data_IF_267403958213
#
_entry.id   IF_267403958213
#
_cell.length_a   1.000
_cell.length_b   1.000
_cell.length_c   1.000
_cell.angle_alpha   90.00
_cell.angle_beta   90.00
_cell.angle_gamma   90.00
#
_symmetry.space_group_name_H-M   'P 1'
#
loop_
_entity.id
_entity.type
_entity.pdbx_description
1 polymer ?
#
# COMPACT_ATOMS: atom_id res chain seq x y z
N UNK A 1 46.84 19.33 22.69
CA UNK A 1 45.51 19.34 22.54
C UNK A 1 44.68 19.33 21.47
N UNK A 2 43.70 18.49 21.06
CA UNK A 2 42.93 19.07 19.97
C UNK A 2 42.31 17.73 20.39
N UNK A 3 40.80 17.14 20.28
CA UNK A 3 40.14 16.55 20.89
C UNK A 3 39.22 15.77 19.85
N UNK A 4 39.64 14.00 19.70
CA UNK A 4 38.38 13.18 19.07
C UNK A 4 37.22 13.60 19.39
N UNK A 5 36.31 13.87 18.91
CA UNK A 5 34.85 14.03 19.51
C UNK A 5 34.05 12.51 19.84
N UNK A 6 34.55 12.35 20.81
CA UNK A 6 33.54 10.51 20.82
C UNK A 6 31.83 10.93 21.02
N UNK A 7 31.74 10.62 19.55
CA UNK A 7 29.70 10.63 19.39
C UNK A 7 29.71 9.53 20.07
N UNK A 8 29.03 9.56 21.29
CA UNK A 8 28.38 8.61 22.18
C UNK A 8 26.84 7.59 21.25
N UNK A 9 27.55 6.64 20.96
CA UNK A 9 26.64 5.74 20.69
C UNK A 9 25.91 5.46 21.63
N UNK A 10 24.69 5.84 22.24
CA UNK A 10 23.88 5.39 23.24
C UNK A 10 23.23 3.77 22.33
N UNK A 11 24.22 3.04 23.27
CA UNK A 11 23.72 1.90 22.76
C UNK A 11 22.22 1.44 23.80
N UNK A 12 21.18 1.52 22.65
CA UNK A 12 19.59 0.79 22.49
C UNK A 12 20.14 -0.33 23.20
N UNK A 13 19.38 -1.07 24.40
CA UNK A 13 19.58 -2.63 24.66
C UNK A 13 19.20 -3.83 23.41
N UNK A 14 20.12 -4.78 23.46
CA UNK A 14 20.39 -5.95 22.73
C UNK A 14 19.32 -6.62 22.88
N UNK A 15 18.30 -6.59 22.61
CA UNK A 15 16.91 -7.67 22.31
C UNK A 15 17.37 -8.01 20.54
N UNK A 16 18.15 -7.88 19.62
CA UNK A 16 18.30 -8.58 18.46
C UNK A 16 18.16 -10.03 18.18
N UNK A 17 16.84 -10.08 18.89
CA UNK A 17 16.45 -11.27 18.58
C UNK A 17 15.60 -11.73 17.14
N UNK A 18 16.72 -11.79 16.33
CA UNK A 18 16.49 -12.30 14.96
C UNK A 18 15.04 -11.89 14.31
N UNK A 19 14.97 -11.15 13.25
CA UNK A 19 13.92 -11.18 12.06
C UNK A 19 14.08 -12.19 11.29
N UNK A 20 13.75 -13.17 11.36
CA UNK A 20 13.84 -14.11 10.10
C UNK A 20 12.98 -13.75 8.85
N UNK A 21 13.86 -14.58 7.88
CA UNK A 21 13.43 -14.22 6.53
C UNK A 21 12.59 -15.40 6.43
N UNK A 22 10.93 -15.27 6.20
CA UNK A 22 9.80 -16.09 6.06
C UNK A 22 9.36 -16.03 4.66
N UNK A 23 8.57 -17.01 3.92
CA UNK A 23 7.98 -17.06 2.55
C UNK A 23 6.12 -16.27 3.35
N UNK A 24 5.58 -15.67 2.46
CA UNK A 24 4.33 -15.08 2.72
C UNK A 24 3.38 -16.28 2.59
N UNK A 25 3.45 -17.09 1.91
CA UNK A 25 2.41 -18.66 1.84
C UNK A 25 2.42 -19.42 3.40
N UNK A 26 3.86 -19.64 4.20
CA UNK A 26 3.20 -19.75 5.48
C UNK A 26 2.39 -18.78 6.60
N UNK A 27 1.65 -17.86 5.41
CA UNK A 27 1.13 -17.11 6.30
C UNK A 27 -0.40 -16.25 5.83
N UNK A 28 -0.19 -16.69 4.46
CA UNK A 28 -1.36 -16.55 4.04
C UNK A 28 -2.04 -17.22 3.21
N UNK A 29 -3.39 -17.95 2.81
CA UNK A 29 -3.72 -18.57 2.43
C UNK A 29 -5.08 -18.20 1.00
N UNK A 30 -4.86 -18.53 0.18
CA UNK A 30 -5.93 -17.62 -0.80
C UNK A 30 -7.42 -18.14 -1.19
N UNK A 31 -8.39 -16.77 -0.88
CA UNK A 31 -9.34 -16.94 -0.56
C UNK A 31 -10.08 -16.82 -2.21
N UNK A 32 -10.67 -18.41 -2.93
CA UNK A 32 -11.52 -18.64 -3.83
C UNK A 32 -13.04 -18.74 -3.65
N UNK A 33 -14.03 -18.20 -2.56
CA UNK A 33 -15.34 -18.15 -2.69
C UNK A 33 -15.56 -17.69 -3.74
N UNK A 34 -16.35 -18.54 -4.83
CA UNK A 34 -17.19 -17.92 -5.51
C UNK A 34 -18.34 -16.99 -5.27
N UNK A 35 -18.42 -16.04 -6.29
CA UNK A 35 -19.64 -14.92 -5.98
C UNK A 35 -20.23 -15.40 -7.18
N UNK A 36 -21.07 -13.59 -7.34
CA UNK A 36 -21.81 -13.85 -8.41
C UNK A 36 -20.76 -13.30 -9.58
N UNK A 37 -21.63 -12.78 -10.75
CA UNK A 37 -20.76 -12.29 -12.54
C UNK A 37 -21.17 -10.86 -12.38
N UNK A 38 -19.97 -10.14 -13.37
CA UNK A 38 -20.32 -8.80 -13.28
C UNK A 38 -21.46 -8.33 -13.34
N UNK A 39 -22.51 -8.77 -13.57
CA UNK A 39 -23.60 -7.97 -13.68
C UNK A 39 -24.14 -7.89 -12.42
N UNK A 40 -24.12 -8.40 -11.48
CA UNK A 40 -24.76 -8.51 -10.04
C UNK A 40 -23.87 -8.37 -8.67
N UNK A 41 -22.58 -8.68 -9.10
CA UNK A 41 -21.29 -8.51 -7.91
C UNK A 41 -21.47 -7.41 -7.43
N UNK A 42 -21.44 -7.00 -6.16
CA UNK A 42 -21.04 -5.73 -5.65
C UNK A 42 -19.49 -5.76 -5.50
N UNK A 43 -19.21 -4.99 -6.48
CA UNK A 43 -17.65 -4.74 -6.42
C UNK A 43 -16.70 -3.51 -5.89
N UNK A 44 -15.05 -4.31 -5.33
CA UNK A 44 -14.51 -3.47 -4.69
C UNK A 44 -12.94 -3.66 -5.61
N UNK A 45 -12.24 -3.15 -5.28
CA UNK A 45 -11.03 -2.38 -5.77
C UNK A 45 -9.98 -2.08 -4.89
N UNK A 46 -8.55 -2.34 -4.77
CA UNK A 46 -7.29 -1.85 -4.25
C UNK A 46 -6.77 -1.07 -4.80
N UNK A 47 -6.76 -0.03 -4.60
CA UNK A 47 -6.29 1.75 -4.95
C UNK A 47 -5.14 1.67 -4.85
N UNK A 48 -4.21 2.23 -6.18
CA UNK A 48 -2.69 2.48 -6.47
C UNK A 48 -2.14 3.54 -5.05
N UNK A 49 -0.92 3.18 -4.70
CA UNK A 49 -0.07 3.95 -3.70
C UNK A 49 -1.22 4.19 -2.41
N UNK A 50 -0.73 2.88 -1.53
CA UNK A 50 -1.52 1.99 -0.54
C UNK A 50 -2.42 2.94 -0.25
N UNK A 51 -3.71 3.59 -1.00
CA UNK A 51 -4.84 3.49 -1.18
C UNK A 51 -6.19 3.27 -0.02
N UNK A 52 -5.31 1.80 -0.04
CA UNK A 52 -6.09 0.64 0.43
C UNK A 52 -7.64 0.36 -0.36
N UNK A 53 -8.49 -0.54 0.21
CA UNK A 53 -9.52 -1.38 -0.59
C UNK A 53 -11.00 -0.01 -0.49
N UNK A 54 -11.51 0.02 -1.34
CA UNK A 54 -12.54 0.79 -2.23
C UNK A 54 -13.88 0.19 -2.80
N UNK A 55 -15.00 0.46 -2.33
CA UNK A 55 -15.97 0.10 -3.47
C UNK A 55 -15.50 0.68 -5.00
N UNK A 56 -15.67 -0.42 -5.75
CA UNK A 56 -15.57 -0.01 -6.78
C UNK A 56 -16.73 0.61 -7.51
N UNK A 57 -17.59 2.23 -7.71
CA UNK A 57 -18.56 2.56 -8.05
C UNK A 57 -18.65 2.73 -9.91
N UNK A 58 -18.25 1.64 -10.90
CA UNK A 58 -18.78 1.74 -12.17
C UNK A 58 -19.97 2.30 -12.48
N UNK A 59 -19.67 2.93 -13.40
CA UNK A 59 -21.06 3.46 -14.14
C UNK A 59 -21.57 2.38 -15.44
N UNK A 60 -20.27 1.36 -15.87
CA UNK A 60 -20.46 0.49 -16.70
C UNK A 60 -20.34 -1.00 -15.53
N UNK A 61 -21.81 -1.02 -16.21
CA UNK A 61 -22.16 -3.05 -15.36
C UNK A 61 -20.99 -3.91 -15.98
N UNK A 62 -20.48 -5.01 -15.07
CA UNK A 62 -19.28 -5.64 -15.46
C UNK A 62 -20.22 -6.80 -16.94
N UNK A 63 -19.49 -7.51 -17.09
CA UNK A 63 -20.21 -8.83 -18.33
C UNK A 63 -20.80 -10.21 -17.26
N UNK A 64 -21.64 -10.58 -17.82
CA UNK A 64 -22.04 -11.89 -17.31
C UNK A 64 -21.09 -13.12 -17.33
N UNK A 65 -19.99 -12.66 -17.94
CA UNK A 65 -18.40 -13.91 -18.48
C UNK A 65 -17.88 -13.70 -17.39
N UNK A 66 -17.74 -12.62 -16.76
CA UNK A 66 -16.82 -12.31 -15.59
C UNK A 66 -16.95 -12.93 -14.26
N UNK A 67 -16.37 -14.12 -13.83
CA UNK A 67 -16.59 -14.06 -12.78
C UNK A 67 -15.83 -13.74 -11.21
N UNK A 68 -16.73 -12.71 -10.50
CA UNK A 68 -16.12 -12.13 -9.53
C UNK A 68 -15.92 -13.55 -7.62
N UNK A 69 -15.65 -13.26 -7.11
CA UNK A 69 -15.43 -13.66 -5.63
C UNK A 69 -15.40 -13.33 -4.43
N UNK A 70 -16.04 -13.84 -3.50
CA UNK A 70 -16.94 -12.72 -2.48
C UNK A 70 -15.15 -12.50 -1.43
N UNK A 71 -15.20 -11.53 -1.04
CA UNK A 71 -14.21 -10.96 -0.09
C UNK A 71 -14.54 -10.96 1.49
N UNK A 72 -13.76 -11.06 2.32
CA UNK A 72 -14.10 -10.40 3.62
C UNK A 72 -13.73 -9.79 4.22
N UNK A 73 -14.17 -8.84 5.48
CA UNK A 73 -13.47 -8.01 6.14
C UNK A 73 -12.10 -8.48 6.78
N UNK A 74 -10.94 -7.85 6.76
CA UNK A 74 -9.76 -8.52 7.59
C UNK A 74 -8.57 -9.01 6.32
N UNK A 75 -9.33 -9.81 5.09
CA UNK A 75 -8.36 -10.03 4.06
C UNK A 75 -7.63 -9.16 3.51
N UNK A 76 -6.24 -9.75 3.64
CA UNK A 76 -5.51 -8.94 2.52
C UNK A 76 -5.37 -8.67 1.40
N UNK A 77 -5.28 -7.86 0.45
CA UNK A 77 -5.79 -7.59 -1.15
C UNK A 77 -4.43 -7.08 -2.14
N UNK A 78 -4.02 -7.29 -2.70
CA UNK A 78 -3.55 -7.04 -4.15
C UNK A 78 -3.66 -6.95 -5.46
N UNK A 79 -3.40 -5.97 -5.91
CA UNK A 79 -3.72 -5.58 -7.43
C UNK A 79 -2.73 -6.48 -8.39
N UNK A 80 -3.00 -7.53 -8.96
CA UNK A 80 -2.04 -8.22 -9.98
C UNK A 80 -1.35 -7.50 -10.81
N UNK A 81 -1.98 -6.66 -11.86
CA UNK A 81 -1.34 -5.16 -13.02
C UNK A 81 -0.63 -4.50 -11.66
N UNK A 82 -1.12 -4.21 -10.95
CA UNK A 82 -0.21 -2.34 -10.04
C UNK A 82 0.33 -3.06 -9.07
N UNK A 83 0.85 -4.27 -8.80
CA UNK A 83 2.13 -4.41 -7.64
C UNK A 83 3.09 -3.79 -7.67
N UNK A 84 3.67 -2.83 -8.51
CA UNK A 84 4.82 -1.74 -8.80
C UNK A 84 4.29 -0.79 -8.44
N UNK A 85 3.04 0.03 -8.27
CA UNK A 85 2.28 1.11 -8.00
C UNK A 85 1.71 0.87 -6.37
N UNK A 86 1.89 -0.12 -5.76
CA UNK A 86 1.59 -0.56 -4.54
C UNK A 86 0.14 -0.77 -4.19
N UNK A 87 -0.61 -1.11 -5.45
CA UNK A 87 -1.72 -1.26 -5.18
C UNK A 87 -1.99 -2.83 -3.93
N UNK A 88 -2.12 -2.31 -2.79
CA UNK A 88 -2.45 -3.35 -1.69
C UNK A 88 -3.04 -2.70 -0.37
N UNK A 89 -3.55 -3.60 -0.08
CA UNK A 89 -4.63 -3.27 1.05
C UNK A 89 -4.91 -4.51 1.88
N UNK A 90 -6.06 -3.83 2.95
CA UNK A 90 -6.61 -4.94 3.60
C UNK A 90 -8.67 -4.72 3.37
N UNK A 91 -9.18 -5.64 3.10
CA UNK A 91 -10.48 -5.36 3.25
C UNK A 91 -11.82 -4.64 4.53
N UNK A 92 -11.90 -3.52 4.52
CA UNK A 92 -12.59 -3.03 5.65
C UNK A 92 -14.36 -3.83 5.91
N UNK A 93 -14.39 -3.26 7.44
CA UNK A 93 -15.50 -4.13 7.58
C UNK A 93 -16.57 -3.61 7.07
N UNK A 94 -16.78 -2.36 6.81
CA UNK A 94 -17.96 -1.56 5.46
C UNK A 94 -18.11 -2.64 4.00
N UNK A 95 -17.04 -2.99 3.95
CA UNK A 95 -16.95 -3.94 2.38
C UNK A 95 -17.21 -5.59 2.66
N UNK A 96 -17.29 -5.98 3.75
CA UNK A 96 -17.30 -7.77 4.08
C UNK A 96 -18.40 -7.82 2.93
N UNK A 97 -18.34 -8.79 2.14
CA UNK A 97 -19.09 -9.94 1.33
C UNK A 97 -19.28 -9.09 -0.29
N UNK A 98 -18.38 -7.47 -0.44
CA UNK A 98 -17.93 -7.47 -1.15
C UNK A 98 -16.81 -8.24 -2.62
N UNK A 99 -16.76 -7.74 -3.64
CA UNK A 99 -16.32 -9.02 -4.62
C UNK A 99 -15.08 -8.34 -5.50
N UNK A 100 -14.23 -9.39 -5.94
CA UNK A 100 -13.14 -8.85 -7.26
C UNK A 100 -13.11 -9.87 -7.60
N UNK A 101 -12.30 -9.49 -8.94
CA UNK A 101 -12.11 -10.60 -9.98
C UNK A 101 -10.48 -11.53 -9.61
N UNK A 102 -9.90 -12.43 -10.01
CA UNK A 102 -8.82 -12.80 -9.91
C UNK A 102 -7.70 -11.83 -10.16
N UNK A 103 -7.99 -10.78 -10.75
CA UNK A 103 -6.95 -9.70 -10.69
C UNK A 103 -6.69 -9.11 -9.85
N UNK A 104 -7.52 -9.19 -8.61
CA UNK A 104 -7.25 -8.58 -7.42
C UNK A 104 -7.40 -9.64 -6.03
N UNK A 105 -6.48 -10.73 -6.03
CA UNK A 105 -6.62 -11.84 -5.11
C UNK A 105 -7.15 -10.86 -3.85
N UNK A 106 -7.28 -11.87 -2.78
CA UNK A 106 -7.46 -11.55 -1.52
C UNK A 106 -6.84 -13.20 -0.75
N UNK A 107 -6.84 -12.64 0.41
CA UNK A 107 -5.40 -13.97 1.48
C UNK A 107 -6.02 -13.63 2.68
N UNK A 108 -6.59 -15.01 3.36
CA UNK A 108 -6.96 -15.29 4.94
C UNK A 108 -5.40 -14.92 5.56
N UNK A 109 -5.17 -14.46 6.80
CA UNK A 109 -4.15 -13.99 7.27
C UNK A 109 -4.01 -15.09 8.40
N UNK A 110 -3.32 -15.55 8.85
CA UNK A 110 -3.29 -16.41 9.87
C UNK A 110 -1.50 -16.50 10.25
N UNK A 111 -1.31 -15.81 11.86
CA UNK A 111 0.46 -15.94 12.73
C UNK A 111 1.08 -14.54 12.29
N UNK A 112 0.06 -13.66 11.32
CA UNK A 112 0.48 -12.14 10.92
C UNK A 112 0.03 -11.50 11.05
N UNK A 113 0.84 -10.00 11.74
CA UNK A 113 0.07 -8.77 11.83
C UNK A 113 -0.56 -8.26 10.21
N UNK A 114 -1.40 -7.76 10.58
CA UNK A 114 -2.12 -7.62 9.33
C UNK A 114 -1.78 -6.12 8.42
N UNK A 115 -1.58 -5.24 9.57
CA UNK A 115 -1.01 -3.65 9.66
C UNK A 115 0.28 -3.45 9.37
N UNK A 116 1.34 -4.54 10.08
CA UNK A 116 2.32 -4.78 10.09
C UNK A 116 2.76 -5.56 8.52
N UNK A 117 2.11 -6.33 8.10
CA UNK A 117 2.50 -6.58 6.63
C UNK A 117 1.94 -6.09 5.84
N UNK A 118 0.97 -5.13 5.85
CA UNK A 118 0.86 -3.93 5.12
C UNK A 118 1.64 -2.78 5.07
N UNK A 119 2.52 -2.57 5.95
CA UNK A 119 3.32 -1.26 5.87
C UNK A 119 4.37 -2.46 5.48
N UNK A 120 4.98 -3.39 5.68
CA UNK A 120 6.25 -3.75 4.97
C UNK A 120 6.03 -3.54 3.20
N UNK A 121 4.80 -4.98 2.98
CA UNK A 121 4.62 -4.44 1.54
C UNK A 121 4.74 -3.43 0.45
N UNK A 122 3.95 -2.16 1.56
CA UNK A 122 3.74 -0.68 0.97
C UNK A 122 5.08 -0.28 0.83
N UNK A 123 6.37 -0.61 1.48
CA UNK A 123 8.13 -0.29 1.14
C UNK A 123 8.53 -0.36 0.13
N UNK A 124 8.73 1.01 -0.74
CA UNK A 124 9.45 1.07 -1.68
C UNK A 124 10.18 0.07 -2.08
N UNK A 125 11.25 -0.85 -1.06
CA UNK A 125 12.36 -1.71 -1.64
C UNK A 125 11.52 -2.70 -1.77
N UNK A 126 10.20 -3.11 -1.36
CA UNK A 126 9.50 -4.40 -1.31
C UNK A 126 9.37 -4.54 -2.67
N UNK A 127 8.24 -3.92 -2.98
CA UNK A 127 7.70 -3.93 -4.54
C UNK A 127 8.12 -3.78 -5.41
N UNK A 128 9.65 -3.02 -5.48
CA UNK A 128 10.28 -2.98 -6.32
C UNK A 128 11.19 -4.20 -6.67
N UNK A 129 11.89 -4.84 -5.93
CA UNK A 129 12.51 -5.73 -5.50
C UNK A 129 11.52 -7.02 -5.86
N UNK A 130 10.53 -7.47 -5.48
CA UNK A 130 9.74 -8.40 -6.12
C UNK A 130 8.90 -8.08 -7.17
N UNK A 131 8.32 -6.97 -7.41
CA UNK A 131 8.19 -6.33 -9.05
C UNK A 131 8.47 -6.64 -10.15
N UNK A 132 9.91 -6.80 -9.84
CA UNK A 132 10.71 -6.81 -11.00
C UNK A 132 11.28 -8.50 -11.26
N UNK A 133 10.68 -9.35 -10.29
CA UNK A 133 10.71 -10.62 -10.60
C UNK A 133 9.69 -11.24 -11.56
N UNK A 134 8.79 -10.50 -12.22
CA UNK A 134 7.79 -11.35 -13.01
C UNK A 134 8.46 -11.18 -14.55
N UNK A 135 8.13 -12.32 -15.23
CA UNK A 135 7.28 -12.68 -16.49
C UNK A 135 7.09 -11.56 -17.12
N UNK A 136 7.42 -10.55 -17.49
CA UNK A 136 6.21 -9.57 -18.69
C UNK A 136 7.31 -8.51 -19.19
N UNK A 137 7.15 -8.42 -20.71
CA UNK A 137 7.70 -7.24 -21.41
C UNK A 137 6.78 -5.93 -21.25
N UNK A 138 7.86 -4.67 -20.94
CA UNK A 138 7.49 -3.26 -20.54
C UNK A 138 6.40 -3.24 -21.04
N UNK A 139 5.91 -3.20 -19.60
CA UNK A 139 4.79 -1.70 -19.17
C UNK A 139 4.16 -2.31 -18.12
N UNK A 140 3.58 -3.23 -17.93
CA UNK A 140 3.19 -3.79 -16.44
C UNK A 140 3.85 -5.27 -16.09
N UNK A 141 4.13 -5.56 -14.86
CA UNK A 141 4.58 -6.40 -14.47
C UNK A 141 3.47 -7.61 -13.46
N UNK A 142 2.61 -8.24 -14.65
CA UNK A 142 1.57 -9.23 -13.71
C UNK A 142 2.10 -9.95 -12.75
N UNK A 143 2.20 -9.93 -11.23
CA UNK A 143 2.04 -10.83 -10.03
C UNK A 143 1.34 -11.85 -10.10
N UNK A 144 1.30 -13.14 -10.31
CA UNK A 144 0.78 -14.17 -9.66
C UNK A 144 0.63 -14.47 -8.40
N UNK A 145 -0.25 -15.36 -7.77
CA UNK A 145 -0.81 -15.57 -6.77
C UNK A 145 0.26 -16.67 -5.64
N UNK A 146 0.92 -17.58 -6.89
CA UNK A 146 2.08 -18.12 -6.21
C UNK A 146 3.81 -17.69 -6.10
N UNK A 147 3.14 -16.78 -7.14
CA UNK A 147 4.79 -15.74 -7.21
C UNK A 147 4.60 -15.06 -5.73
N UNK A 148 3.72 -14.01 -5.49
CA UNK A 148 3.64 -13.90 -4.44
C UNK A 148 3.39 -14.43 -3.20
N UNK A 149 3.01 -15.42 -2.88
CA UNK A 149 2.96 -16.09 -1.83
C UNK A 149 4.18 -17.21 -1.69
N UNK A 150 5.37 -16.76 -2.59
CA UNK A 150 6.62 -17.32 -2.71
C UNK A 150 7.98 -16.16 -2.10
N UNK A 151 7.49 -15.09 -2.05
CA UNK A 151 7.65 -13.91 -1.69
C UNK A 151 8.36 -14.14 -0.11
N UNK A 152 9.54 -13.39 0.17
CA UNK A 152 10.05 -13.93 1.63
C UNK A 152 10.22 -12.13 2.04
N UNK A 153 9.40 -12.00 3.45
CA UNK A 153 9.70 -10.67 4.21
C UNK A 153 10.21 -11.14 5.48
N UNK A 154 11.33 -10.11 6.22
CA UNK A 154 11.63 -9.93 7.08
C UNK A 154 10.42 -9.93 8.52
N UNK A 155 10.09 -11.19 9.75
CA UNK A 155 9.31 -10.91 10.52
C UNK A 155 9.60 -11.27 11.60
N UNK A 156 9.32 -10.31 12.85
CA UNK A 156 9.90 -9.82 13.88
C UNK A 156 8.55 -11.03 14.55
N UNK A 157 8.51 -11.29 15.99
CA UNK A 157 7.94 -11.39 16.87
C UNK A 157 6.77 -11.17 16.58
N UNK A 158 5.33 -11.83 16.49
CA UNK A 158 3.89 -11.67 16.36
C UNK A 158 3.96 -10.33 17.77
N UNK A 159 4.18 -10.05 18.35
CA UNK A 159 4.09 -9.05 19.80
C UNK A 159 4.99 -7.47 19.24
N UNK A 160 5.61 -7.70 18.30
CA UNK A 160 6.14 -6.73 18.19
C UNK A 160 5.44 -6.26 16.81
N UNK A 161 5.74 -7.13 15.79
CA UNK A 161 4.47 -6.81 14.82
C UNK A 161 3.45 -5.91 15.00
N UNK A 162 2.68 -6.32 16.14
CA UNK A 162 1.43 -5.54 16.13
C UNK A 162 1.74 -4.32 16.95
N UNK A 163 3.26 -4.12 17.98
CA UNK A 163 3.97 -2.59 18.46
C UNK A 163 4.20 -1.93 17.30
N UNK A 164 4.51 -2.08 16.48
CA UNK A 164 4.82 -1.99 15.01
C UNK A 164 3.62 -0.69 14.18
N UNK A 165 2.65 -1.89 13.89
CA UNK A 165 1.43 -2.27 13.15
C UNK A 165 0.50 -1.01 13.42
N UNK A 166 0.68 -0.78 14.89
CA UNK A 166 -0.37 0.18 15.48
C UNK A 166 0.37 1.39 16.22
N UNK A 167 1.77 1.42 16.30
CA UNK A 167 2.51 2.76 16.05
C UNK A 167 2.26 3.44 14.91
N UNK A 168 2.52 2.70 13.13
CA UNK A 168 2.46 3.53 11.83
C UNK A 168 0.94 3.69 12.09
N UNK A 169 -0.19 2.81 12.30
CA UNK A 169 -1.71 3.36 12.33
C UNK A 169 -2.13 4.47 12.74
N UNK A 170 -1.46 4.97 14.19
CA UNK A 170 -1.43 6.38 14.83
C UNK A 170 -0.53 7.32 14.11
N UNK A 171 0.50 7.39 14.01
CA UNK A 171 1.01 8.41 12.88
C UNK A 171 0.05 8.70 11.84
N UNK A 172 -0.30 7.63 10.96
CA UNK A 172 -1.27 7.67 9.43
C UNK A 172 -2.70 8.50 10.07
N UNK A 173 -3.04 7.71 11.43
CA UNK A 173 -4.01 8.60 11.97
C UNK A 173 -4.12 9.88 12.90
N UNK A 174 -2.94 10.54 13.14
CA UNK A 174 -2.58 11.58 13.72
C UNK A 174 -2.16 12.82 12.05
N UNK A 175 -1.56 12.13 11.26
CA UNK A 175 -1.48 13.07 9.44
C UNK A 175 -2.61 13.17 9.20
N UNK A 176 -3.24 12.27 9.15
CA UNK A 176 -4.82 12.49 8.17
C UNK A 176 -5.82 13.62 9.52
N UNK A 177 -5.65 13.20 10.57
CA UNK A 177 -6.25 14.71 11.36
C UNK A 177 -5.76 15.86 11.22
N UNK A 178 -4.44 15.97 11.13
CA UNK A 178 -3.43 17.04 11.14
C UNK A 178 -3.94 17.89 9.80
N UNK A 179 -3.95 17.25 8.33
CA UNK A 179 -4.51 17.36 6.74
C UNK A 179 -6.13 17.87 7.15
N UNK A 180 -7.00 17.27 8.18
CA UNK A 180 -8.17 18.00 7.74
C UNK A 180 -8.59 19.02 8.10
N UNK A 181 -7.68 18.90 9.73
CA UNK A 181 -7.77 20.57 10.19
C UNK A 181 -7.10 21.38 9.05
N UNK A 182 -6.01 21.40 8.21
CA UNK A 182 -5.03 22.29 7.38
C UNK A 182 -6.59 22.88 6.35
N UNK A 183 -6.96 21.37 5.91
CA UNK A 183 -7.85 21.80 4.85
C UNK A 183 -9.15 22.52 5.14
N UNK A 184 -9.64 22.27 6.42
CA UNK A 184 -10.40 23.35 6.93
C UNK A 184 -10.63 24.59 7.43
N UNK A 185 -9.47 25.37 7.22
CA UNK A 185 -8.70 26.21 7.27
C UNK A 185 -8.31 27.13 6.02
N UNK A 186 -8.72 26.35 5.23
CA UNK A 186 -8.14 26.48 3.51
C UNK A 186 -9.63 26.69 2.90
N UNK A 187 -10.31 27.81 3.48
CA UNK A 187 -11.97 28.11 2.47
C UNK A 187 -11.44 29.40 1.83
N UNK A 188 -10.48 28.67 0.72
CA UNK A 188 -10.81 29.89 -1.30
C UNK A 188 -11.22 28.46 -1.94
N UNK A 189 -12.14 28.12 -2.37
CA UNK A 189 -12.44 27.14 -3.94
C UNK A 189 -11.63 27.26 -4.70
N UNK A 190 -10.24 26.36 -5.01
CA UNK A 190 -9.92 26.16 -6.42
C UNK A 190 -10.53 24.64 -6.78
N UNK A 191 -10.53 24.14 -7.67
CA UNK A 191 -10.32 22.94 -8.28
C UNK A 191 -9.55 22.15 -7.83
N UNK A 192 -9.15 21.58 -7.08
CA UNK A 192 -7.78 20.05 -6.84
C UNK A 192 -8.37 19.72 -5.20
N UNK A 193 -9.10 19.13 -5.12
CA UNK A 193 -8.81 18.19 -3.41
C UNK A 193 -8.92 17.10 -3.34
N UNK A 194 -8.92 16.41 -4.80
CA UNK A 194 -9.21 14.62 -4.82
C UNK A 194 -7.75 14.27 -4.97
N UNK A 195 -6.90 14.07 -4.06
CA UNK A 195 -5.84 13.35 -4.05
C UNK A 195 -4.89 13.21 -2.71
N UNK A 196 -4.91 13.54 -1.83
CA UNK A 196 -3.98 14.16 -0.95
C UNK A 196 -3.70 12.43 0.07
N UNK A 197 -4.62 11.97 0.92
CA UNK A 197 -5.14 10.64 1.72
C UNK A 197 -4.08 10.02 1.57
N UNK A 198 -4.05 9.37 -0.06
CA UNK A 198 -3.08 8.24 -0.63
C UNK A 198 -1.24 8.76 -0.48
N UNK A 199 -1.03 9.94 -0.21
CA UNK A 199 0.33 10.83 -0.56
C UNK A 199 1.04 9.85 0.48
N UNK A 200 0.97 10.06 1.77
CA UNK A 200 2.17 9.80 3.11
C UNK A 200 2.66 8.27 2.72
N UNK A 201 2.53 7.28 2.62
CA UNK A 201 3.37 6.46 2.66
C UNK A 201 4.43 6.42 1.36
N UNK A 202 4.27 7.63 0.62
CA UNK A 202 5.23 7.85 -0.45
C UNK A 202 6.55 8.43 -0.41
N UNK A 203 5.48 9.79 0.32
CA UNK A 203 6.29 11.02 1.13
C UNK A 203 7.57 11.39 1.66
N UNK A 204 7.98 9.71 1.91
CA UNK A 204 9.11 10.07 2.46
C UNK A 204 10.53 9.86 1.62
N UNK A 205 10.56 10.96 0.75
CA UNK A 205 11.16 10.92 -0.34
C UNK A 205 11.23 12.71 -0.85
N UNK A 206 11.00 13.29 0.03
CA UNK A 206 11.47 14.96 -0.16
C UNK A 206 11.85 15.88 1.19
N UNK A 207 12.93 15.38 1.33
CA UNK A 207 13.90 15.85 2.28
C UNK A 207 15.49 15.87 2.08
N UNK A 208 15.66 16.05 0.81
CA UNK A 208 17.37 16.02 0.36
C UNK A 208 17.57 16.89 -1.16
N UNK A 209 16.65 17.45 -1.75
CA UNK A 209 16.97 18.67 -2.88
C UNK A 209 16.05 19.79 -2.93
N UNK A 210 17.16 20.82 -1.73
CA UNK A 210 16.96 21.95 -1.99
C UNK A 210 18.35 22.62 -1.58
N UNK A 211 19.04 22.65 -2.49
CA UNK A 211 20.16 23.57 -2.38
C UNK A 211 20.10 24.19 -4.04
N UNK A 212 20.10 25.23 -4.17
CA UNK A 212 20.61 26.06 -5.29
C UNK A 212 19.84 25.71 -6.53
N UNK A 213 19.07 26.29 -7.07
CA UNK A 213 19.32 27.35 -8.22
C UNK A 213 18.03 28.12 -9.16
N UNK A 214 18.21 29.77 -8.50
CA UNK A 214 17.41 30.55 -9.13
C UNK A 214 17.95 30.84 -10.70
N UNK A 215 16.58 30.35 -11.51
CA UNK A 215 16.26 31.35 -12.63
C UNK A 215 15.27 30.45 -13.35
N UNK A 216 14.04 31.48 -13.11
CA UNK A 216 13.01 30.80 -13.98
C UNK A 216 12.81 32.06 -15.22
N UNK A 217 12.85 31.77 -16.57
CA UNK A 217 12.31 32.71 -17.86
C UNK A 217 11.31 31.61 -18.39
N UNK A 218 10.31 32.19 -18.87
CA UNK A 218 9.59 31.88 -20.15
C UNK A 218 8.22 32.51 -19.57
N UNK A 219 8.44 33.92 -19.72
CA UNK A 219 6.53 34.67 -20.05
C UNK A 219 6.68 34.81 -21.64
N UNK A 220 5.93 34.37 -22.35
CA UNK A 220 5.25 34.91 -23.60
C UNK A 220 5.41 34.28 -24.87
N UNK A 221 5.31 33.75 -26.18
CA UNK A 221 3.17 34.37 -26.72
C UNK A 221 3.18 33.66 -28.22
N UNK A 222 2.32 33.17 -28.11
CA UNK A 222 0.73 33.35 -29.71
C UNK A 222 1.29 32.38 -30.67
N UNK A 223 -0.01 31.77 -30.41
CA UNK A 223 -0.60 31.50 -31.95
C UNK A 223 0.15 32.05 -33.45
N UNK A 224 0.65 31.11 -34.29
CA UNK A 224 -0.40 31.08 -35.44
C UNK A 224 0.27 29.78 -35.98
#
# INVERSE_FOLDING_TARGET
MNGKRLVSRQHYGNDASAWEQRKLGNYLTLSRVVGHTGLNARKLTVKLWGKGVVEKTDSYGGSASTQYFIRHAGQFMYGKLDFLHAAFGIVPEKLDGYESTLDSPAFDMSGIDGLFLLNRVTQQDFYLRNGMIANGSRKAKRIHEDTFLDMSVLLPSLAEQQAIGRFFSRLDDLITLHQRKHLSHATKPNHCSMCLSGCIRHQRKRLSICKGDLTCPLARTTRK
#
